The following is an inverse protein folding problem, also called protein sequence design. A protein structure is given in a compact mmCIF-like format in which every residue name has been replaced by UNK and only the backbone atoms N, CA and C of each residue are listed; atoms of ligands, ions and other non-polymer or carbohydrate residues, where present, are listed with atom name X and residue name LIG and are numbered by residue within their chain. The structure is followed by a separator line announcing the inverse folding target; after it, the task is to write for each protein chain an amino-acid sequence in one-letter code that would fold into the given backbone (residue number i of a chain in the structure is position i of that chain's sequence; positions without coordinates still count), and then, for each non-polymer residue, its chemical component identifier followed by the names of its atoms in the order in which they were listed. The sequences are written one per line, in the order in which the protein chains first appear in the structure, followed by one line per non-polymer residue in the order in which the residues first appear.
data_IF_123897962805
#
_entry.id   IF_123897962805
#
_cell.length_a   1.000
_cell.length_b   1.000
_cell.length_c   1.000
_cell.angle_alpha   90.00
_cell.angle_beta   90.00
_cell.angle_gamma   90.00
#
_symmetry.space_group_name_H-M   'P 1'
#
loop_
_entity.id
_entity.type
_entity.pdbx_description
1 polymer ?
#
# COMPACT_ATOMS: atom_id res chain seq x y z
N UNK A 1 -9.20 -28.10 -20.22
CA UNK A 1 -8.87 -26.82 -20.95
C UNK A 1 -8.28 -27.15 -21.95
N UNK A 2 -8.46 -27.58 -23.30
CA UNK A 2 -7.67 -28.31 -24.67
C UNK A 2 -6.35 -27.08 -24.57
N UNK A 3 -5.44 -27.75 -24.54
CA UNK A 3 -3.87 -27.37 -24.73
C UNK A 3 -3.61 -26.17 -25.97
N UNK A 4 -4.35 -26.54 -27.19
CA UNK A 4 -4.21 -26.05 -28.64
C UNK A 4 -5.12 -25.05 -28.62
N UNK A 5 -5.84 -24.06 -28.42
CA UNK A 5 -6.75 -23.60 -28.11
C UNK A 5 -6.65 -22.28 -27.24
N UNK A 6 -5.48 -22.18 -26.41
CA UNK A 6 -5.02 -21.14 -25.26
C UNK A 6 -4.94 -19.69 -25.80
N UNK A 7 -5.39 -18.85 -25.30
CA UNK A 7 -5.41 -17.68 -25.81
C UNK A 7 -3.75 -16.85 -25.41
N UNK A 8 -3.48 -15.66 -26.44
CA UNK A 8 -2.24 -15.53 -26.68
C UNK A 8 -1.85 -14.72 -25.54
N UNK A 9 -0.89 -14.49 -24.78
CA UNK A 9 -0.40 -13.40 -23.72
C UNK A 9 0.14 -12.42 -24.41
N UNK A 10 -0.41 -11.37 -23.94
CA UNK A 10 0.15 -10.02 -24.79
C UNK A 10 1.41 -9.37 -23.69
N UNK A 11 2.19 -9.91 -23.89
CA UNK A 11 4.06 -9.70 -23.17
C UNK A 11 4.47 -9.19 -24.58
N UNK A 12 5.04 -8.26 -23.35
CA UNK A 12 6.20 -7.38 -24.59
C UNK A 12 7.99 -8.55 -24.60
N UNK A 13 8.00 -9.21 -26.22
CA UNK A 13 9.48 -9.24 -25.65
C UNK A 13 10.50 -8.92 -25.26
N UNK A 14 11.50 -9.03 -24.50
CA UNK A 14 12.68 -8.62 -24.19
C UNK A 14 13.57 -8.16 -25.19
N UNK A 15 14.14 -6.78 -25.24
CA UNK A 15 15.26 -6.88 -25.83
C UNK A 15 16.11 -7.92 -26.03
N UNK A 16 16.66 -7.85 -26.70
CA UNK A 16 18.30 -8.41 -26.79
C UNK A 16 19.02 -7.62 -27.26
N UNK A 17 20.36 -7.60 -26.55
CA UNK A 17 21.46 -6.69 -26.57
C UNK A 17 22.36 -7.46 -27.35
N UNK A 18 23.32 -6.72 -27.60
CA UNK A 18 24.64 -7.29 -28.70
C UNK A 18 23.95 -8.14 -30.33
N UNK A 19 22.64 -7.78 -30.68
CA UNK A 19 22.58 -8.40 -32.00
C UNK A 19 22.67 -7.54 -33.36
N UNK A 20 23.66 -6.69 -33.54
CA UNK A 20 24.23 -6.23 -34.58
C UNK A 20 23.11 -4.72 -34.82
N UNK A 21 23.95 -4.40 -35.61
CA UNK A 21 23.55 -2.31 -35.65
C UNK A 21 21.93 -2.20 -35.63
N UNK A 22 21.08 -3.20 -36.95
CA UNK A 22 19.86 -2.79 -37.48
C UNK A 22 18.78 -3.57 -36.16
N UNK A 23 19.42 -4.10 -35.31
CA UNK A 23 18.94 -4.31 -33.71
C UNK A 23 18.61 -2.66 -32.72
N UNK A 24 19.12 -2.23 -33.11
CA UNK A 24 18.90 -0.82 -32.49
C UNK A 24 19.83 -0.71 -31.17
N UNK A 25 20.28 -2.06 -30.84
CA UNK A 25 20.66 -1.96 -29.40
C UNK A 25 22.03 -2.87 -29.83
N UNK A 26 22.97 -2.79 -30.51
CA UNK A 26 23.61 -4.17 -31.08
C UNK A 26 25.02 -3.25 -32.08
N UNK A 27 25.15 -1.92 -31.60
CA UNK A 27 26.04 -1.14 -31.84
C UNK A 27 27.72 -1.32 -31.22
N UNK A 28 28.88 -1.39 -31.86
CA UNK A 28 30.24 -1.63 -30.86
C UNK A 28 29.77 -1.56 -29.47
N UNK A 29 29.46 -0.81 -28.10
CA UNK A 29 28.79 -0.37 -27.04
C UNK A 29 27.54 -0.66 -26.49
N UNK A 30 26.69 -1.73 -27.56
CA UNK A 30 25.92 -2.42 -26.84
C UNK A 30 24.43 -0.87 -26.05
N UNK A 31 24.40 -0.26 -26.59
CA UNK A 31 24.10 0.73 -25.56
C UNK A 31 24.95 1.55 -23.67
N UNK A 32 26.13 1.12 -23.72
CA UNK A 32 26.24 1.23 -22.44
C UNK A 32 27.45 2.38 -22.48
N UNK A 33 27.72 3.17 -23.38
CA UNK A 33 28.91 3.65 -24.47
C UNK A 33 30.32 3.12 -24.64
N UNK A 34 31.29 3.92 -24.61
CA UNK A 34 32.87 3.30 -25.17
C UNK A 34 33.36 2.82 -23.88
N UNK A 35 34.04 4.00 -23.05
CA UNK A 35 34.76 3.34 -22.07
C UNK A 35 34.29 4.17 -20.81
N UNK A 36 34.81 3.73 -19.65
CA UNK A 36 34.55 4.04 -17.90
C UNK A 36 33.99 3.35 -17.13
N UNK A 37 33.62 3.64 -15.56
CA UNK A 37 33.07 2.06 -14.69
C UNK A 37 31.86 2.22 -15.20
N UNK A 38 30.72 3.06 -15.69
CA UNK A 38 29.05 2.48 -16.11
C UNK A 38 29.43 1.49 -16.90
N UNK A 39 30.16 1.53 -18.17
CA UNK A 39 30.13 0.83 -19.32
C UNK A 39 31.07 -0.26 -18.67
N UNK A 40 31.94 -1.20 -17.45
CA UNK A 40 32.62 -2.12 -16.88
C UNK A 40 32.24 -2.42 -15.99
N UNK A 41 30.95 -1.77 -15.64
CA UNK A 41 30.14 -2.41 -13.79
C UNK A 41 29.41 -1.35 -13.44
N UNK A 42 28.17 -2.39 -12.69
CA UNK A 42 27.43 -1.38 -12.26
C UNK A 42 27.73 -0.34 -11.04
N UNK A 43 27.47 0.57 -11.05
CA UNK A 43 27.87 2.00 -10.25
C UNK A 43 26.43 2.02 -9.40
N UNK A 44 26.06 1.57 -8.42
CA UNK A 44 24.82 2.26 -6.94
C UNK A 44 24.48 3.51 -7.61
N UNK A 45 23.49 4.06 -7.63
CA UNK A 45 22.24 5.28 -7.84
C UNK A 45 23.12 6.46 -7.11
N UNK A 46 23.49 5.93 -5.35
CA UNK A 46 23.39 6.50 -4.30
C UNK A 46 25.04 6.90 -3.95
N UNK A 47 26.19 6.56 -4.93
CA UNK A 47 27.36 6.79 -4.86
C UNK A 47 27.78 8.07 -5.85
N UNK A 48 27.86 9.18 -5.41
CA UNK A 48 27.58 10.40 -5.57
C UNK A 48 29.51 10.95 -6.06
N UNK A 49 30.32 9.95 -5.88
CA UNK A 49 31.99 9.92 -5.83
C UNK A 49 32.77 10.32 -5.18
N UNK A 50 32.14 10.71 -4.23
CA UNK A 50 32.94 11.29 -2.47
C UNK A 50 33.02 10.26 -1.93
N UNK A 51 33.58 10.24 -0.83
CA UNK A 51 33.94 9.04 0.28
C UNK A 51 32.41 9.15 0.83
N UNK A 52 32.44 7.93 1.24
CA UNK A 52 31.02 7.09 2.02
C UNK A 52 30.30 8.51 3.38
N UNK A 53 31.23 9.21 3.40
CA UNK A 53 31.12 10.14 4.82
C UNK A 53 30.47 11.00 4.31
N UNK A 54 29.95 12.01 2.92
CA UNK A 54 29.17 12.89 2.17
C UNK A 54 27.84 12.50 1.49
N UNK A 55 27.26 11.79 1.52
CA UNK A 55 26.45 11.22 0.78
C UNK A 55 25.20 12.13 1.19
N UNK A 56 24.07 12.51 0.52
CA UNK A 56 23.25 13.49 0.63
C UNK A 56 22.31 12.88 1.85
N UNK A 57 22.52 11.81 1.85
CA UNK A 57 21.52 11.32 3.38
C UNK A 57 22.35 11.61 4.73
N UNK A 58 23.69 11.57 4.82
CA UNK A 58 24.10 11.85 6.09
C UNK A 58 24.74 13.27 6.23
N UNK A 59 24.17 14.38 4.88
CA UNK A 59 24.32 15.69 5.40
C UNK A 59 22.70 16.17 5.66
N UNK A 60 21.63 15.56 5.55
CA UNK A 60 20.72 16.01 6.48
C UNK A 60 20.58 15.27 7.73
N UNK A 61 20.10 16.65 8.52
CA UNK A 61 19.93 16.11 10.02
C UNK A 61 18.93 14.69 10.46
N UNK A 62 18.83 13.80 11.34
CA UNK A 62 17.98 12.68 11.33
C UNK A 62 16.64 13.79 11.86
N UNK A 63 15.66 12.31 10.99
CA UNK A 63 14.07 12.82 11.30
C UNK A 63 14.07 12.97 12.61
N UNK A 64 13.24 13.81 13.31
CA UNK A 64 13.08 14.19 14.68
C UNK A 64 12.35 12.95 15.25
N UNK A 65 12.66 12.33 16.63
CA UNK A 65 12.37 11.24 17.13
C UNK A 65 12.54 9.71 16.23
N UNK A 66 13.41 9.19 15.31
CA UNK A 66 13.78 8.60 14.58
C UNK A 66 14.11 7.30 16.02
N UNK A 67 13.45 6.02 15.54
CA UNK A 67 13.28 4.71 16.83
C UNK A 67 12.86 5.76 18.60
N UNK A 68 12.50 7.18 18.64
CA UNK A 68 12.05 7.09 20.18
C UNK A 68 10.58 7.16 20.05
N UNK A 69 9.69 7.75 18.86
CA UNK A 69 8.36 7.87 18.86
C UNK A 69 7.35 6.27 17.85
N UNK A 70 8.50 5.11 18.37
CA UNK A 70 7.72 4.10 17.89
C UNK A 70 6.78 3.66 18.77
N UNK A 71 5.10 3.50 18.22
CA UNK A 71 4.30 3.22 18.99
C UNK A 71 4.51 1.71 19.14
N UNK A 72 4.51 1.11 20.66
CA UNK A 72 4.19 0.40 21.34
C UNK A 72 2.90 -0.40 20.79
N UNK A 73 2.08 -0.16 20.80
CA UNK A 73 0.58 -1.01 20.27
C UNK A 73 0.48 -0.41 18.90
N UNK A 74 -0.05 -1.85 17.86
CA UNK A 74 -0.73 -1.93 16.52
C UNK A 74 -1.65 -0.96 16.22
N UNK A 75 -1.35 0.03 15.58
CA UNK A 75 -2.35 0.77 15.03
C UNK A 75 -3.34 0.29 14.28
N UNK A 76 -4.78 0.47 14.46
CA UNK A 76 -5.79 -0.05 14.58
C UNK A 76 -6.41 0.58 12.95
N UNK A 77 -6.85 -0.41 12.09
CA UNK A 77 -6.83 -0.04 10.42
C UNK A 77 -8.12 0.68 10.37
N UNK A 78 -7.61 2.15 10.17
CA UNK A 78 -9.21 2.77 9.81
C UNK A 78 -9.88 2.75 8.60
N UNK A 79 -11.49 2.69 8.99
CA UNK A 79 -12.87 1.68 8.33
C UNK A 79 -13.46 3.31 8.32
N UNK A 80 -13.50 3.84 6.50
CA UNK A 80 -14.55 4.83 6.74
C UNK A 80 -16.02 5.12 6.72
N UNK A 81 -16.74 5.72 7.14
CA UNK A 81 -18.70 5.27 7.58
C UNK A 81 -19.16 5.46 6.17
N UNK A 82 -18.37 6.48 5.15
CA UNK A 82 -18.94 6.19 3.59
C UNK A 82 -18.79 4.40 2.95
N UNK A 83 -17.96 3.78 3.66
CA UNK A 83 -17.71 1.78 2.91
C UNK A 83 -19.06 1.35 3.74
N UNK A 84 -19.47 2.14 4.92
CA UNK A 84 -20.64 1.52 5.73
C UNK A 84 -22.27 1.42 4.81
N UNK A 85 -22.73 2.56 3.77
CA UNK A 85 -23.28 2.79 3.31
C UNK A 85 -24.42 1.90 2.69
N UNK A 86 -23.10 0.97 2.02
CA UNK A 86 -23.66 -0.66 1.53
C UNK A 86 -23.94 -1.91 2.44
N UNK A 87 -24.02 -0.98 3.65
CA UNK A 87 -24.09 -2.12 4.89
C UNK A 87 -25.62 -2.45 5.19
N UNK A 88 -25.63 -3.92 5.07
CA UNK A 88 -27.26 -4.38 5.41
C UNK A 88 -27.48 -4.41 6.87
N UNK A 89 -28.18 -3.52 7.31
CA UNK A 89 -28.97 -3.40 8.24
C UNK A 89 -28.66 -4.81 9.27
N UNK A 90 -29.20 -5.87 9.18
CA UNK A 90 -29.11 -6.58 10.18
C UNK A 90 -27.92 -7.23 10.75
N UNK A 91 -26.70 -6.84 9.87
CA UNK A 91 -25.28 -7.41 9.78
C UNK A 91 -24.68 -6.85 10.89
N UNK A 92 -24.01 -7.53 12.02
CA UNK A 92 -23.16 -6.59 12.85
C UNK A 92 -21.78 -6.36 12.27
N UNK A 93 -21.33 -4.70 12.45
CA UNK A 93 -20.28 -4.95 12.10
C UNK A 93 -19.06 -5.35 13.11
N UNK A 94 -18.32 -6.53 12.45
CA UNK A 94 -17.59 -7.09 13.25
C UNK A 94 -16.68 -7.21 12.40
N UNK A 95 -15.00 -7.40 12.84
CA UNK A 95 -13.93 -7.43 12.42
C UNK A 95 -14.08 -8.85 11.12
N UNK A 96 -14.63 -9.98 11.54
CA UNK A 96 -15.15 -10.92 10.55
C UNK A 96 -15.66 -10.81 9.56
N UNK A 97 -17.06 -9.78 9.88
CA UNK A 97 -17.80 -9.61 8.82
C UNK A 97 -17.14 -8.45 7.69
N UNK A 98 -15.96 -7.37 8.18
CA UNK A 98 -15.67 -6.78 7.16
C UNK A 98 -14.29 -7.19 6.45
N UNK A 99 -13.89 -8.68 7.08
CA UNK A 99 -12.74 -9.38 5.95
C UNK A 99 -13.61 -9.98 5.09
N UNK A 100 -14.86 -10.86 5.43
CA UNK A 100 -15.86 -11.39 4.95
C UNK A 100 -16.45 -10.54 3.29
N UNK A 101 -16.51 -8.83 3.47
CA UNK A 101 -17.11 -8.12 2.50
C UNK A 101 -15.39 -7.55 2.41
N UNK A 102 -14.12 -7.67 2.21
CA UNK A 102 -13.15 -6.95 1.51
C UNK A 102 -13.02 -5.78 2.06
N UNK A 103 -13.33 -5.07 3.12
CA UNK A 103 -13.12 -3.97 3.34
C UNK A 103 -11.68 -4.17 4.23
N UNK A 104 -11.32 -4.82 5.04
CA UNK A 104 -10.47 -4.97 5.89
C UNK A 104 -9.50 -6.11 5.29
N UNK A 105 -7.96 -6.48 5.40
CA UNK A 105 -7.40 -7.70 5.48
C UNK A 105 -7.52 -8.95 6.54
N UNK A 106 -7.36 -10.05 6.24
CA UNK A 106 -7.49 -11.18 7.11
C UNK A 106 -6.63 -11.13 8.40
N UNK A 107 -5.26 -10.51 8.55
CA UNK A 107 -4.37 -10.51 9.45
C UNK A 107 -4.77 -8.80 10.13
N UNK A 108 -5.91 -8.58 10.08
CA UNK A 108 -5.82 -7.02 10.72
C UNK A 108 -5.84 -7.27 12.07
N UNK A 109 -5.81 -6.81 13.27
CA UNK A 109 -6.04 -7.48 14.85
C UNK A 109 -7.17 -6.21 15.34
N UNK A 110 -6.61 -4.97 15.33
CA UNK A 110 -7.43 -3.77 15.15
C UNK A 110 -8.20 -3.18 14.07
N UNK A 111 -9.20 -2.81 14.04
CA UNK A 111 -10.44 -2.13 13.55
C UNK A 111 -10.93 -0.76 14.00
N UNK A 112 -10.53 0.30 13.23
CA UNK A 112 -11.64 1.62 13.95
C UNK A 112 -12.43 2.37 13.33
N UNK A 113 -13.56 2.55 13.43
CA UNK A 113 -14.43 3.03 12.47
C UNK A 113 -13.97 4.82 12.92
N UNK A 114 -14.34 5.39 11.33
CA UNK A 114 -13.98 7.03 11.31
C UNK A 114 -14.61 7.40 10.21
N UNK A 115 -15.08 9.16 10.32
CA UNK A 115 -15.38 9.92 9.19
C UNK A 115 -16.60 10.54 9.74
N UNK A 116 -16.90 11.15 8.49
CA UNK A 116 -18.31 12.16 8.67
C UNK A 116 -19.33 11.98 7.73
N UNK A 117 -19.37 10.64 6.93
CA UNK A 117 -20.56 10.41 6.40
C UNK A 117 -22.22 10.30 6.92
N UNK A 118 -22.98 10.85 6.09
CA UNK A 118 -24.74 10.75 6.93
C UNK A 118 -24.92 9.29 6.71
N UNK A 119 -25.00 8.85 7.71
CA UNK A 119 -25.98 7.10 7.93
C UNK A 119 -27.48 7.31 8.26
N UNK A 120 -27.97 6.71 7.59
CA UNK A 120 -29.42 6.73 7.42
C UNK A 120 -29.92 5.39 8.00
N UNK A 121 -28.84 4.21 8.71
CA UNK A 121 -29.23 2.86 8.65
C UNK A 121 -28.73 2.80 10.01
N UNK A 122 -29.40 2.08 10.92
CA UNK A 122 -28.76 1.64 12.19
C UNK A 122 -28.24 0.68 11.61
N UNK A 123 -27.53 0.92 12.55
CA UNK A 123 -25.66 -0.16 12.63
C UNK A 123 -25.38 -0.79 14.15
N UNK A 124 -25.41 -2.10 14.44
CA UNK A 124 -24.87 -2.97 14.81
C UNK A 124 -23.23 -2.73 15.20
N UNK A 125 -22.28 -2.10 15.86
CA UNK A 125 -21.17 -1.93 16.02
C UNK A 125 -20.43 -2.52 16.86
N UNK A 126 -19.63 -3.38 16.95
CA UNK A 126 -18.86 -3.90 17.62
C UNK A 126 -17.21 -3.69 17.75
N UNK A 127 -16.76 -2.48 17.19
CA UNK A 127 -15.60 -2.31 16.98
C UNK A 127 -15.14 -1.02 17.32
N UNK A 128 -13.79 -0.37 16.92
CA UNK A 128 -13.18 0.73 18.12
C UNK A 128 -14.60 1.82 17.35
N UNK A 129 -14.66 2.76 17.95
CA UNK A 129 -15.12 3.99 16.82
C UNK A 129 -15.00 5.46 17.89
N UNK A 130 -14.55 6.49 16.33
CA UNK A 130 -14.36 7.95 17.10
C UNK A 130 -15.03 8.81 17.53
N UNK A 131 -14.79 9.31 18.25
CA UNK A 131 -15.76 10.32 19.03
C UNK A 131 -17.00 11.03 17.80
N UNK A 132 -16.81 11.31 16.51
CA UNK A 132 -17.12 11.96 15.66
C UNK A 132 -18.10 10.99 14.78
N UNK A 133 -17.50 9.50 14.77
CA UNK A 133 -18.46 8.83 14.02
C UNK A 133 -19.66 8.10 15.04
N UNK A 134 -19.16 7.70 16.75
CA UNK A 134 -20.17 7.93 17.53
C UNK A 134 -21.44 8.61 17.02
N UNK A 135 -20.66 9.79 17.75
CA UNK A 135 -22.22 10.66 17.51
C UNK A 135 -23.05 10.68 16.09
N UNK A 136 -22.82 9.93 14.94
CA UNK A 136 -23.50 9.76 13.71
C UNK A 136 -24.42 8.59 13.91
N UNK A 137 -23.35 7.45 14.51
CA UNK A 137 -24.09 6.43 14.42
C UNK A 137 -25.76 6.58 15.69
N UNK A 138 -25.25 6.81 16.30
CA UNK A 138 -26.14 7.07 17.50
C UNK A 138 -27.32 8.09 16.99
N UNK A 139 -27.20 8.68 16.21
CA UNK A 139 -28.35 9.54 15.67
C UNK A 139 -29.19 9.05 14.46
N UNK A 140 -28.40 8.04 13.67
CA UNK A 140 -28.98 7.25 13.16
C UNK A 140 -29.56 6.21 13.91
N UNK A 141 -29.58 6.04 15.70
CA UNK A 141 -30.28 5.02 16.05
C UNK A 141 -29.85 3.23 16.20
N UNK A 142 -28.43 3.76 15.93
CA UNK A 142 -27.17 2.47 16.19
C UNK A 142 -26.76 2.05 17.12
N UNK A 143 -26.75 0.87 17.56
CA UNK A 143 -26.15 0.65 18.66
C UNK A 143 -24.38 0.38 18.67
N UNK A 144 -23.54 0.75 19.70
CA UNK A 144 -22.38 0.53 19.92
C UNK A 144 -21.60 -0.13 21.38
N UNK A 145 -21.41 -1.43 20.76
CA UNK A 145 -21.16 -2.12 22.12
C UNK A 145 -19.42 -2.41 21.30
N UNK A 146 -18.50 -1.43 22.50
CA UNK A 146 -17.00 -1.32 22.15
C UNK A 146 -16.35 -2.33 22.80
N UNK A 147 -15.86 -3.20 21.75
CA UNK A 147 -14.72 -3.58 22.19
C UNK A 147 -13.39 -3.37 22.60
N UNK A 148 -12.86 -3.74 23.76
CA UNK A 148 -11.72 -2.52 24.09
C UNK A 148 -9.62 -3.24 23.25
#
# INVERSE_FOLDING_TARGET
MNLSELPKLVSRSAKRVGRGMGSGKGSHTSGRGTKGQKAREDVKITMEGTKFKKGLIKRLPFLRGKSLFKPTKNKPVAVSLSRLLDWAEATPVTIENLVKKGMVASDTPLVKLVGNAKITKALKVKVLVSTGAKKIIEKAGGSIESQV
#
